data_IF_699591231882
#
_entry.id   IF_699591231882
#
_cell.length_a   1.000
_cell.length_b   1.000
_cell.length_c   1.000
_cell.angle_alpha   90.00
_cell.angle_beta   90.00
_cell.angle_gamma   90.00
#
_symmetry.space_group_name_H-M   'P 1'
#
loop_
_entity.id
_entity.type
_entity.pdbx_description
1 polymer ?
#
# COMPACT_ATOMS: atom_id res chain seq x y z
N UNK A 1 5.47 -19.86 -6.83
CA UNK A 1 5.20 -19.43 -5.49
C UNK A 1 5.00 -18.03 -5.83
N UNK A 2 3.83 -17.14 -5.04
CA UNK A 2 3.54 -15.98 -5.39
C UNK A 2 3.66 -14.93 -5.13
N UNK A 3 4.67 -13.75 -5.11
CA UNK A 3 5.09 -12.82 -4.10
C UNK A 3 3.87 -11.29 -4.78
N UNK A 4 3.92 -10.69 -3.83
CA UNK A 4 3.03 -9.35 -3.75
C UNK A 4 4.14 -8.53 -3.40
N UNK A 5 3.99 -7.51 -4.55
CA UNK A 5 5.24 -6.21 -4.89
C UNK A 5 3.84 -4.67 -4.20
N UNK A 6 4.26 -4.44 -3.52
CA UNK A 6 3.67 -3.40 -2.31
C UNK A 6 4.26 -2.14 -2.84
N UNK A 7 3.32 -1.33 -3.51
CA UNK A 7 3.49 0.14 -3.78
C UNK A 7 2.70 1.24 -3.41
N UNK A 8 3.53 2.01 -2.39
CA UNK A 8 3.09 3.16 -2.06
C UNK A 8 2.84 4.14 -3.21
N UNK A 9 1.66 4.93 -3.29
CA UNK A 9 1.64 6.13 -4.39
C UNK A 9 2.48 7.01 -4.01
N UNK A 10 3.28 8.07 -4.91
CA UNK A 10 4.11 8.99 -5.00
C UNK A 10 3.94 10.36 -3.66
N UNK A 11 5.01 11.19 -3.47
CA UNK A 11 4.55 12.03 -2.98
C UNK A 11 3.57 13.09 -3.57
N UNK A 12 2.64 13.41 -2.43
CA UNK A 12 1.50 14.20 -2.03
C UNK A 12 1.72 15.82 -1.45
N UNK A 13 1.37 17.03 -1.62
CA UNK A 13 1.47 18.04 -0.28
C UNK A 13 0.80 17.58 0.75
N UNK A 14 0.13 16.89 0.87
CA UNK A 14 -0.37 16.01 2.19
C UNK A 14 0.73 14.90 2.85
N UNK A 15 1.22 13.80 2.30
CA UNK A 15 2.09 13.45 2.58
C UNK A 15 3.59 14.50 2.91
N UNK A 16 4.10 15.15 2.53
CA UNK A 16 5.03 15.90 2.66
C UNK A 16 4.29 16.78 3.66
N UNK A 17 3.38 17.45 4.25
CA UNK A 17 3.20 17.36 5.31
C UNK A 17 2.94 16.87 6.47
N UNK A 18 2.79 15.34 6.58
CA UNK A 18 2.38 14.36 7.67
C UNK A 18 1.01 14.72 8.00
N UNK A 19 0.18 15.15 6.90
CA UNK A 19 -1.60 15.20 7.20
C UNK A 19 -1.89 13.36 6.70
N UNK A 20 -3.26 13.02 7.42
CA UNK A 20 -4.05 11.87 7.26
C UNK A 20 -4.44 11.82 5.93
N UNK A 21 -4.65 10.92 5.22
CA UNK A 21 -5.34 11.39 4.17
C UNK A 21 -5.69 9.82 3.39
N UNK A 22 -7.18 10.23 3.77
CA UNK A 22 -8.15 8.67 3.18
C UNK A 22 -8.78 9.63 1.81
N UNK A 23 -10.05 9.81 2.04
CA UNK A 23 -10.68 9.44 1.08
C UNK A 23 -10.56 11.33 0.41
N UNK A 24 -10.43 12.11 0.86
CA UNK A 24 -9.99 13.34 -0.01
C UNK A 24 -8.54 13.09 -1.03
N UNK A 25 -8.83 13.39 -2.00
CA UNK A 25 -8.17 13.04 -3.37
C UNK A 25 -7.62 14.24 -3.55
N UNK A 26 -5.91 13.61 -3.45
CA UNK A 26 -5.27 14.56 -3.44
C UNK A 26 -4.12 14.45 -4.52
N UNK A 27 -3.79 15.07 -5.55
CA UNK A 27 -2.49 14.84 -6.56
C UNK A 27 -1.39 14.58 -5.74
N UNK A 28 -0.61 13.99 -6.99
CA UNK A 28 0.64 13.85 -6.70
C UNK A 28 1.48 15.14 -7.19
N UNK A 29 2.79 15.14 -6.01
CA UNK A 29 3.57 16.71 -7.02
C UNK A 29 4.20 16.13 -8.40
N UNK A 30 5.16 17.37 -8.45
CA UNK A 30 5.27 17.31 -9.37
C UNK A 30 7.00 16.16 -9.34
N UNK A 31 7.38 16.23 -7.95
CA UNK A 31 8.30 15.61 -7.74
C UNK A 31 7.92 13.74 -7.69
N UNK A 32 6.60 13.99 -6.87
CA UNK A 32 5.67 12.51 -7.47
C UNK A 32 5.35 11.94 -8.45
N UNK A 33 5.58 12.46 -9.28
CA UNK A 33 5.35 12.08 -10.68
C UNK A 33 6.46 11.58 -11.45
N UNK A 34 7.69 12.78 -11.24
CA UNK A 34 9.00 11.87 -11.44
C UNK A 34 9.70 10.74 -10.97
N UNK A 35 9.34 10.92 -9.74
CA UNK A 35 9.50 9.38 -9.04
C UNK A 35 8.72 8.48 -9.55
N UNK A 36 7.51 8.44 -9.37
CA UNK A 36 6.36 7.25 -10.21
C UNK A 36 6.71 6.77 -11.83
N UNK A 37 7.42 7.80 -12.28
CA UNK A 37 8.29 7.16 -13.53
C UNK A 37 9.16 6.55 -13.66
N UNK A 38 10.14 7.01 -13.01
CA UNK A 38 10.93 6.30 -12.04
C UNK A 38 11.02 4.76 -11.63
N UNK A 39 10.06 4.86 -11.41
CA UNK A 39 9.56 3.67 -10.47
C UNK A 39 9.14 2.82 -11.62
N UNK A 40 8.29 3.39 -12.67
CA UNK A 40 7.88 2.61 -13.83
C UNK A 40 9.61 1.98 -14.86
N UNK A 41 10.80 2.39 -14.20
CA UNK A 41 11.37 1.92 -15.53
C UNK A 41 12.62 0.81 -13.94
N UNK A 42 11.86 0.88 -12.87
CA UNK A 42 12.68 -0.08 -11.88
C UNK A 42 12.34 -0.91 -12.13
N UNK A 43 10.53 -1.38 -12.44
CA UNK A 43 9.69 -2.39 -12.39
C UNK A 43 9.91 -2.91 -14.01
N UNK A 44 10.41 -2.36 -14.65
CA UNK A 44 10.09 -2.73 -16.77
C UNK A 44 10.68 -3.99 -16.62
N UNK A 45 11.73 -4.58 -15.72
CA UNK A 45 12.48 -5.89 -15.47
C UNK A 45 11.62 -6.94 -15.27
N UNK A 46 10.32 -6.43 -14.10
CA UNK A 46 9.09 -7.31 -13.26
C UNK A 46 8.07 -8.03 -14.37
N UNK A 47 7.75 -9.09 -14.69
CA UNK A 47 6.63 -9.57 -15.18
C UNK A 47 5.53 -9.69 -14.23
N UNK A 48 4.11 -8.77 -13.95
CA UNK A 48 3.28 -8.91 -13.44
C UNK A 48 2.12 -9.87 -13.91
N UNK A 49 1.58 -10.81 -13.42
CA UNK A 49 0.28 -11.33 -14.18
C UNK A 49 -0.63 -10.78 -13.07
N UNK A 50 -0.98 -9.64 -12.18
CA UNK A 50 -2.35 -8.83 -12.12
C UNK A 50 -1.73 -7.81 -11.78
N UNK A 51 -1.57 -6.75 -11.86
CA UNK A 51 -1.95 -5.11 -11.01
C UNK A 51 -3.27 -4.58 -10.20
N UNK A 52 -2.77 -4.68 -9.10
CA UNK A 52 -4.05 -3.90 -8.53
C UNK A 52 -3.90 -2.98 -8.07
N UNK A 53 -4.86 -2.05 -7.92
CA UNK A 53 -4.53 -0.10 -7.39
C UNK A 53 -5.59 0.21 -6.65
N UNK A 54 -5.27 1.16 -5.87
CA UNK A 54 -6.62 1.93 -5.13
C UNK A 54 -7.01 2.67 -5.86
N UNK A 55 -8.37 2.69 -5.56
CA UNK A 55 -9.48 3.80 -7.04
C UNK A 55 -8.61 5.38 -6.65
N UNK A 56 -8.18 5.64 -5.45
CA UNK A 56 -7.68 7.09 -5.06
C UNK A 56 -6.49 7.50 -6.85
N UNK A 57 -6.86 8.83 -6.58
CA UNK A 57 -6.52 9.54 -7.77
C UNK A 57 -4.59 9.28 -7.54
N UNK A 58 -4.07 9.34 -6.20
CA UNK A 58 -2.60 9.50 -5.99
C UNK A 58 -2.16 8.06 -6.39
N UNK A 59 -2.73 7.33 -5.98
CA UNK A 59 -2.45 5.55 -6.26
C UNK A 59 -2.65 5.09 -7.81
N UNK A 60 -3.66 6.00 -8.47
CA UNK A 60 -3.47 5.75 -9.88
C UNK A 60 -2.75 6.21 -10.70
N UNK A 61 -2.85 7.94 -10.42
CA UNK A 61 -1.69 8.39 -10.88
C UNK A 61 0.00 7.45 -10.74
N UNK A 62 0.11 6.93 -9.48
CA UNK A 62 1.36 6.64 -9.59
C UNK A 62 1.59 5.16 -10.42
N UNK A 63 0.09 4.43 -10.28
CA UNK A 63 0.27 3.22 -11.39
C UNK A 63 0.49 3.36 -13.35
N UNK A 64 -0.41 4.25 -13.42
CA UNK A 64 -0.15 5.28 -14.96
C UNK A 64 1.21 5.44 -14.94
N UNK A 65 1.83 6.33 -14.26
CA UNK A 65 3.10 7.06 -14.44
C UNK A 65 4.09 5.44 -14.74
N UNK A 66 4.12 4.66 -13.77
CA UNK A 66 5.07 3.69 -13.65
C UNK A 66 4.57 2.68 -14.77
N UNK A 67 3.54 3.05 -15.88
CA UNK A 67 3.26 2.16 -17.00
C UNK A 67 2.38 0.89 -16.92
N UNK A 68 1.69 1.09 -15.84
CA UNK A 68 0.51 -0.11 -15.30
C UNK A 68 -1.31 0.59 -15.72
N UNK A 69 -1.15 1.61 -16.41
CA UNK A 69 -2.43 2.07 -16.09
C UNK A 69 -3.30 1.44 -17.08
N UNK A 70 -3.24 0.39 -18.21
CA UNK A 70 -4.14 -0.18 -19.20
C UNK A 70 -4.43 -1.50 -18.66
N UNK A 71 -3.86 -1.93 -17.29
CA UNK A 71 -3.87 -3.36 -16.97
C UNK A 71 -4.19 -3.67 -15.48
N UNK A 72 -4.10 -2.12 -14.88
CA UNK A 72 -4.68 -2.03 -13.74
C UNK A 72 -5.96 -2.38 -13.16
N UNK A 73 -6.81 -3.62 -12.19
CA UNK A 73 -7.50 -3.59 -11.73
C UNK A 73 -7.99 -2.59 -10.40
N UNK A 74 -9.12 -1.44 -10.23
CA UNK A 74 -9.46 -1.39 -9.16
C UNK A 74 -9.75 -2.09 -8.13
N UNK A 75 -8.97 -2.19 -6.81
CA UNK A 75 -9.46 -2.96 -6.10
C UNK A 75 -10.20 -1.64 -4.53
N UNK A 76 -10.91 -1.97 -4.24
CA UNK A 76 -11.79 -1.17 -3.19
C UNK A 76 -10.98 -1.12 -1.50
N UNK A 77 -10.24 -2.61 -1.71
CA UNK A 77 -9.98 -3.01 -0.42
C UNK A 77 -8.69 -2.19 -0.29
N UNK A 78 -7.62 -1.88 -1.34
CA UNK A 78 -6.45 -0.97 -1.10
C UNK A 78 -6.83 1.03 -1.03
N UNK A 79 -7.85 1.19 -0.49
CA UNK A 79 -8.42 2.46 0.44
C UNK A 79 -7.20 2.86 1.26
N UNK A 80 -6.76 3.81 1.43
CA UNK A 80 -6.33 3.95 2.57
C UNK A 80 -7.05 3.91 3.96
N UNK A 81 -6.95 3.71 5.22
CA UNK A 81 -6.86 3.87 6.43
C UNK A 81 -8.06 5.23 6.60
N UNK A 82 -9.65 4.92 6.54
CA UNK A 82 -10.50 6.23 6.87
C UNK A 82 -10.27 6.68 8.39
N UNK A 83 -9.85 7.78 8.30
CA UNK A 83 -9.13 8.77 9.72
C UNK A 83 -10.83 9.94 10.17
N UNK A 84 -11.75 9.26 9.21
CA UNK A 84 -13.01 10.21 9.89
C UNK A 84 -12.38 11.81 9.91
N UNK A 85 -13.36 11.96 11.31
CA UNK A 85 -12.39 13.13 12.22
C UNK A 85 -10.96 13.85 12.18
N UNK A 86 -10.26 13.29 11.69
CA UNK A 86 -8.94 13.31 11.71
C UNK A 86 -8.54 13.33 10.16
N UNK A 87 -9.11 13.50 9.64
CA UNK A 87 -8.61 13.35 8.08
C UNK A 87 -8.26 14.50 7.73
N UNK A 88 -7.45 15.26 7.28
CA UNK A 88 -6.59 16.05 6.50
C UNK A 88 -5.69 17.23 7.40
N UNK A 89 -5.51 16.14 9.13
CA UNK A 89 -4.97 16.73 10.00
C UNK A 89 -3.84 15.88 10.16
N UNK A 90 -2.82 16.28 10.83
CA UNK A 90 -1.22 15.93 10.78
C UNK A 90 -1.26 15.24 12.59
N UNK A 91 -0.85 14.69 12.89
CA UNK A 91 -0.81 13.64 14.05
C UNK A 91 -0.80 14.97 15.35
N UNK A 92 0.42 15.79 15.30
CA UNK A 92 1.17 16.53 16.05
C UNK A 92 -0.25 17.85 15.95
N UNK A 93 -1.22 18.19 15.64
CA UNK A 93 -2.50 18.82 15.55
C UNK A 93 -3.25 18.11 16.50
N UNK A 94 -3.63 16.93 15.95
CA UNK A 94 -4.70 16.14 16.75
C UNK A 94 -3.76 15.68 18.35
N UNK A 95 -2.63 16.05 18.78
CA UNK A 95 -2.21 15.90 19.69
C UNK A 95 -1.96 16.58 20.93
N UNK A 96 -2.60 18.14 19.99
CA UNK A 96 -2.17 19.21 20.58
C UNK A 96 -4.00 19.56 21.67
N UNK A 97 -4.58 18.47 20.71
CA UNK A 97 -6.15 18.70 21.57
C UNK A 97 -6.54 18.01 22.85
N UNK A 98 -5.84 15.98 22.08
CA UNK A 98 -5.57 15.06 22.28
C UNK A 98 -4.15 14.35 23.02
N UNK A 99 -3.58 14.91 24.50
CA UNK A 99 -2.37 14.50 24.13
C UNK A 99 -1.89 12.93 24.33
N UNK A 100 -0.84 12.43 23.72
CA UNK A 100 -0.60 11.39 23.54
C UNK A 100 -1.82 11.11 22.75
N UNK A 101 -2.14 11.16 21.70
CA UNK A 101 -2.99 10.42 20.66
C UNK A 101 -2.05 9.66 19.37
N UNK A 102 -2.20 8.23 19.60
CA UNK A 102 -1.85 7.88 18.20
C UNK A 102 -2.97 7.40 17.29
N UNK A 103 -3.03 7.27 15.96
CA UNK A 103 -3.61 6.49 15.45
C UNK A 103 -3.71 4.94 15.02
N UNK A 104 -2.55 4.28 15.88
CA UNK A 104 -2.80 2.78 16.06
C UNK A 104 -3.05 2.46 17.57
N UNK A 105 -3.29 3.21 18.20
CA UNK A 105 -3.91 3.11 19.62
C UNK A 105 -5.01 3.24 20.41
N UNK A 106 -5.60 4.99 19.47
CA UNK A 106 -6.62 5.39 19.64
C UNK A 106 -7.84 5.03 18.98
N UNK A 107 -9.54 5.07 18.84
CA UNK A 107 -10.37 5.22 18.19
C UNK A 107 -9.99 6.38 16.79
N UNK A 108 -10.52 5.92 15.87
CA UNK A 108 -10.61 6.77 14.66
C UNK A 108 -12.29 7.18 14.54
N UNK A 109 -12.89 8.55 15.31
CA UNK A 109 -14.16 9.00 15.68
C UNK A 109 -14.59 9.21 13.68
N UNK A 110 -16.01 8.39 13.26
CA UNK A 110 -16.24 7.92 12.24
C UNK A 110 -15.55 7.37 11.20
N UNK A 111 -14.47 6.60 11.62
CA UNK A 111 -13.65 6.19 11.06
C UNK A 111 -13.36 4.79 10.92
N UNK A 112 -12.31 4.10 10.12
CA UNK A 112 -12.18 2.89 10.65
C UNK A 112 -11.64 2.58 11.53
N UNK A 113 -11.19 1.40 12.32
CA UNK A 113 -10.65 0.65 13.23
C UNK A 113 -9.41 -0.07 12.51
N UNK A 114 -7.98 -0.35 13.32
CA UNK A 114 -7.01 -0.85 12.61
C UNK A 114 -7.77 -2.45 12.11
N UNK A 115 -8.54 -3.34 12.89
CA UNK A 115 -8.81 -4.40 12.54
C UNK A 115 -9.76 -4.35 11.67
N UNK A 116 -10.41 -3.41 11.09
CA UNK A 116 -11.71 -3.29 9.97
C UNK A 116 -10.59 -3.21 8.45
N UNK A 117 -9.59 -2.27 8.78
CA UNK A 117 -8.51 -2.70 7.72
C UNK A 117 -8.33 -3.63 7.66
N UNK A 118 -7.49 -3.62 8.93
CA UNK A 118 -6.87 -5.61 8.59
C UNK A 118 -8.09 -6.77 7.70
N UNK A 119 -9.08 -6.69 8.22
CA UNK A 119 -10.29 -7.69 7.21
C UNK A 119 -10.15 -7.49 5.75
N UNK A 120 -10.07 -6.08 5.46
CA UNK A 120 -10.40 -5.45 3.80
C UNK A 120 -9.12 -6.04 3.46
N UNK A 121 -7.53 -5.67 4.01
CA UNK A 121 -6.37 -5.97 3.64
C UNK A 121 -6.30 -8.18 3.51
N UNK A 122 -7.10 -8.56 4.30
CA UNK A 122 -7.36 -10.25 4.31
C UNK A 122 -7.67 -10.23 3.04
N UNK A 123 -8.93 -9.86 2.98
CA UNK A 123 -9.31 -10.05 1.08
C UNK A 123 -8.94 -9.76 0.02
N UNK A 124 -7.72 -8.49 0.17
CA UNK A 124 -7.02 -7.95 -0.86
C UNK A 124 -6.04 -9.52 -0.82
N UNK A 125 -5.39 -9.82 -0.21
CA UNK A 125 -4.24 -10.76 -0.19
C UNK A 125 -4.89 -11.92 -0.72
N UNK A 126 -6.39 -12.26 -0.88
CA UNK A 126 -6.93 -13.44 -1.11
C UNK A 126 -7.00 -13.76 -2.36
N UNK A 127 -7.52 -12.27 -2.83
CA UNK A 127 -7.70 -12.15 -4.11
C UNK A 127 -6.60 -12.15 -5.24
N UNK A 128 -5.67 -11.36 -4.17
CA UNK A 128 -4.25 -11.37 -5.16
C UNK A 128 -3.50 -12.85 -5.15
N UNK A 129 -3.76 -13.66 -4.68
CA UNK A 129 -3.53 -14.96 -4.43
C UNK A 129 -4.50 -16.01 -5.19
N UNK A 130 -5.52 -15.79 -5.42
CA UNK A 130 -6.60 -16.58 -6.01
C UNK A 130 -6.30 -16.10 -7.39
N UNK A 131 -5.95 -14.95 -8.27
CA UNK A 131 -5.36 -14.70 -9.69
C UNK A 131 -3.65 -15.24 -9.80
N UNK A 132 -3.24 -15.59 -9.17
CA UNK A 132 -1.68 -16.26 -9.12
C UNK A 132 -2.02 -17.71 -9.56
N UNK A 133 -3.05 -18.51 -8.14
CA UNK A 133 -3.50 -19.77 -8.85
C UNK A 133 -4.24 -20.04 -10.19
N UNK A 134 -5.18 -19.28 -10.74
CA UNK A 134 -5.47 -19.29 -11.96
C UNK A 134 -4.78 -19.17 -12.89
N UNK A 135 -4.03 -18.37 -12.72
CA UNK A 135 -2.81 -18.54 -14.07
C UNK A 135 -1.62 -19.40 -13.87
N UNK A 136 -1.23 -20.09 -12.67
CA UNK A 136 -0.46 -21.23 -12.66
C UNK A 136 -0.58 -22.53 -13.52
N UNK A 137 -1.92 -22.64 -14.04
CA UNK A 137 -1.62 -23.96 -15.44
C UNK A 137 -0.55 -23.67 -16.42
N UNK A 138 0.50 -23.09 -16.32
CA UNK A 138 1.70 -23.00 -16.85
C UNK A 138 2.70 -23.05 -15.51
N UNK A 139 4.10 -23.55 -15.80
CA UNK A 139 4.91 -23.74 -14.68
C UNK A 139 5.73 -22.89 -14.47
N UNK A 140 5.77 -21.55 -14.19
CA UNK A 140 5.93 -20.39 -13.42
C UNK A 140 6.56 -20.30 -12.31
N UNK A 141 8.19 -20.74 -12.09
CA UNK A 141 8.45 -20.62 -10.97
C UNK A 141 7.98 -19.35 -9.77
N UNK A 142 7.67 -18.09 -10.01
CA UNK A 142 6.91 -17.04 -9.41
C UNK A 142 6.67 -16.59 -10.01
N UNK A 143 4.91 -15.86 -9.52
CA UNK A 143 4.19 -15.50 -9.59
C UNK A 143 4.02 -14.30 -9.16
N UNK A 144 4.56 -12.54 -9.82
CA UNK A 144 4.13 -11.48 -9.11
C UNK A 144 2.64 -10.96 -9.39
N UNK A 145 2.00 -10.14 -8.37
CA UNK A 145 1.24 -9.40 -8.02
C UNK A 145 1.55 -7.59 -7.93
N UNK A 146 1.04 -6.72 -8.12
CA UNK A 146 1.66 -5.75 -7.59
C UNK A 146 0.47 -5.22 -7.37
N UNK A 147 0.71 -4.21 -6.05
CA UNK A 147 -0.21 -3.68 -5.18
C UNK A 147 -0.26 -2.46 -5.13
N UNK A 148 -0.57 -1.08 -5.91
CA UNK A 148 -0.41 0.13 -5.85
C UNK A 148 -1.49 1.12 -5.07
N UNK A 149 -1.11 1.20 -3.50
CA UNK A 149 -2.01 1.82 -2.83
C UNK A 149 -1.32 2.77 -1.71
N UNK A 150 -1.27 2.53 -0.43
CA UNK A 150 -1.29 3.81 0.60
C UNK A 150 -0.49 3.21 2.09
N UNK A 151 -0.06 4.21 3.09
CA UNK A 151 1.01 3.95 3.98
C UNK A 151 0.79 2.81 4.39
N UNK A 152 -0.59 3.51 5.26
CA UNK A 152 -1.21 2.29 6.75
C UNK A 152 -1.77 1.14 5.99
N UNK A 153 -2.31 1.13 4.63
CA UNK A 153 -2.97 -0.29 4.37
C UNK A 153 -2.23 -1.38 3.57
N UNK A 154 -1.34 -0.92 3.51
CA UNK A 154 0.28 -1.71 2.77
C UNK A 154 0.75 -2.12 3.72
N UNK A 155 1.00 -1.20 5.46
CA UNK A 155 1.64 -1.71 6.23
C UNK A 155 0.87 -2.67 6.95
N UNK A 156 -0.09 -2.40 7.37
CA UNK A 156 -1.48 -3.85 7.92
C UNK A 156 -1.43 -4.83 7.17
N UNK A 157 -1.57 -4.76 5.94
CA UNK A 157 -1.44 -5.56 4.77
C UNK A 157 -0.05 -6.42 4.76
N UNK A 158 1.26 -6.10 4.87
CA UNK A 158 2.09 -6.79 5.47
C UNK A 158 2.24 -7.65 6.89
N UNK A 159 1.24 -6.80 7.63
CA UNK A 159 1.62 -7.06 9.23
C UNK A 159 0.45 -8.85 8.88
N UNK A 160 -0.47 -8.58 8.40
CA UNK A 160 -1.33 -9.63 8.02
C UNK A 160 -0.56 -10.88 7.26
N UNK A 161 -0.05 -10.81 6.33
CA UNK A 161 0.76 -11.15 5.57
C UNK A 161 1.44 -12.81 6.79
N UNK A 162 2.73 -11.87 7.09
CA UNK A 162 3.28 -12.61 8.68
C UNK A 162 2.75 -13.15 9.58
N UNK A 163 0.87 -12.79 9.30
CA UNK A 163 0.55 -13.40 10.69
C UNK A 163 0.22 -12.76 11.88
N UNK A 164 0.88 -11.22 12.07
CA UNK A 164 0.71 -10.65 12.91
C UNK A 164 -0.52 -9.54 12.80
N UNK A 165 -1.57 -9.62 13.97
CA UNK A 165 -2.68 -8.72 14.26
C UNK A 165 -2.01 -7.06 13.11
N UNK A 166 -3.58 -6.88 12.81
CA UNK A 166 -3.57 -5.25 12.03
C UNK A 166 -2.63 -4.35 12.84
N UNK A 167 -2.97 -4.31 14.21
CA UNK A 167 -1.96 -3.00 14.85
C UNK A 167 -0.41 -3.37 14.51
N UNK A 168 -0.25 -4.49 13.89
CA UNK A 168 1.58 -5.04 14.11
C UNK A 168 1.97 -3.86 12.77
N UNK A 169 1.22 -3.34 11.80
CA UNK A 169 1.24 -2.84 10.93
C UNK A 169 2.02 -1.30 11.66
N UNK A 170 2.15 -1.02 12.88
CA UNK A 170 2.97 0.35 13.77
C UNK A 170 4.34 -0.03 13.65
N UNK A 171 4.77 -1.23 13.14
CA UNK A 171 6.34 -1.31 13.70
C UNK A 171 6.91 -1.54 12.14
N UNK A 172 6.14 -1.04 11.25
CA UNK A 172 6.76 -1.02 9.65
C UNK A 172 6.39 0.64 9.15
N UNK A 173 8.04 0.93 8.42
CA UNK A 173 7.45 2.05 8.06
C UNK A 173 7.45 2.20 6.41
N UNK A 174 7.02 2.86 5.97
CA UNK A 174 6.65 2.53 4.62
C UNK A 174 6.33 4.44 3.91
N UNK A 175 7.95 4.97 3.37
CA UNK A 175 8.12 6.11 2.60
C UNK A 175 7.13 5.93 1.10
N UNK A 176 6.37 7.39 0.43
CA UNK A 176 6.06 7.95 -0.48
C UNK A 176 6.77 7.03 -1.65
N UNK A 177 6.13 6.76 -2.56
CA UNK A 177 7.02 5.33 -4.03
C UNK A 177 7.90 4.59 -3.88
N UNK A 178 8.10 4.12 -2.27
CA UNK A 178 8.91 2.99 -2.09
C UNK A 178 7.84 1.29 -2.28
N UNK A 179 9.07 0.82 -2.58
CA UNK A 179 8.46 -0.46 -2.57
C UNK A 179 8.74 -1.83 -1.74
N UNK A 180 8.18 -2.86 -1.43
CA UNK A 180 8.05 -3.76 -0.57
C UNK A 180 7.48 -5.12 -1.63
N UNK A 181 8.48 -6.36 -0.70
CA UNK A 181 7.99 -7.43 -1.23
C UNK A 181 7.99 -8.55 -0.41
N UNK A 182 6.55 -9.05 -0.48
CA UNK A 182 6.13 -10.10 0.65
C UNK A 182 6.40 -11.80 -0.62
N UNK A 183 7.08 -12.47 -0.12
CA UNK A 183 6.87 -13.79 -0.45
C UNK A 183 7.00 -14.90 0.35
N UNK A 184 7.72 -16.18 -0.03
CA UNK A 184 7.87 -16.95 1.08
C UNK A 184 8.81 -17.80 0.79
N UNK A 185 9.80 -18.34 2.10
CA UNK A 185 10.41 -18.95 2.42
C UNK A 185 9.94 -19.88 2.47
N UNK A 186 10.16 -21.54 1.66
CA UNK A 186 9.67 -22.42 1.83
C UNK A 186 8.06 -22.32 1.44
N UNK A 187 7.28 -22.88 3.13
CA UNK A 187 5.85 -22.66 3.15
C UNK A 187 5.92 -21.71 4.49
N UNK A 188 6.54 -21.15 4.41
CA UNK A 188 6.43 -19.66 5.65
C UNK A 188 5.97 -18.29 5.11
N UNK A 189 5.56 -17.78 5.39
CA UNK A 189 5.09 -16.56 4.59
C UNK A 189 5.98 -15.57 5.39
N UNK A 190 6.55 -14.48 4.37
CA UNK A 190 8.15 -13.72 4.98
C UNK A 190 7.56 -12.41 4.29
N UNK A 191 8.28 -11.27 4.54
CA UNK A 191 8.97 -10.17 4.08
C UNK A 191 10.19 -10.19 2.81
N UNK A 192 10.37 -10.28 2.04
CA UNK A 192 11.33 -10.54 1.23
C UNK A 192 12.58 -9.18 0.87
N UNK A 193 11.52 -8.06 0.83
CA UNK A 193 12.26 -6.67 1.16
C UNK A 193 11.05 -6.11 1.64
N UNK A 194 11.72 -4.61 2.34
CA UNK A 194 10.81 -3.50 2.84
C UNK A 194 11.00 -1.79 2.69
N UNK A 195 10.50 -1.42 2.60
CA UNK A 195 10.85 0.05 1.89
C UNK A 195 11.62 0.64 1.97
N UNK A 196 11.79 -0.28 0.30
CA UNK A 196 13.17 0.07 -0.71
C UNK A 196 12.56 1.32 -1.75
N UNK A 197 13.61 2.31 -1.29
CA UNK A 197 13.21 3.67 -2.38
C UNK A 197 14.05 3.01 -3.66
N UNK A 198 13.69 3.61 -4.57
CA UNK A 198 14.33 3.79 -6.23
C UNK A 198 15.70 4.40 -6.49
N UNK A 199 15.62 5.47 -5.60
CA UNK A 199 17.01 6.43 -5.11
C UNK A 199 18.23 5.78 -5.84
N UNK A 200 19.00 5.81 -6.45
CA UNK A 200 20.22 5.81 -6.63
C UNK A 200 21.49 5.84 -5.67
#
# INVERSE_FOLDING_TARGET
>A
MTQLWLIRHGETEWSVEGKHTSHTDIPLTELGRQRAAELGKYLAGTTFLAVLRSPMQRARETCELAGFGDVAVVDEGLREWNYGVYEGRTSREIQAEIPGWGVWKDPIIGGETAEQVGVRADGVIARALAVAHGAAQEEREVSNVALFAHAHVLRILAARWIGLEARGGRLFALGTGNISVLGWEWETKVVLQWNRGIEK
#
